data_IF_806174344305
#
_entry.id   IF_806174344305
#
_cell.length_a   1.000
_cell.length_b   1.000
_cell.length_c   1.000
_cell.angle_alpha   90.00
_cell.angle_beta   90.00
_cell.angle_gamma   90.00
#
_symmetry.space_group_name_H-M   'P 1'
#
loop_
_entity.id
_entity.type
_entity.pdbx_description
1 polymer ?
#
# COMPACT_ATOMS: atom_id res chain seq x y z
N UNK A 1 -23.07 18.97 -58.38
CA UNK A 1 -22.31 18.97 -57.40
C UNK A 1 -23.70 18.30 -56.06
N UNK A 2 -25.07 18.74 -56.36
CA UNK A 2 -25.85 18.58 -55.28
C UNK A 2 -26.16 17.16 -55.16
N UNK A 3 -25.86 15.71 -56.13
CA UNK A 3 -26.27 14.38 -55.70
C UNK A 3 -24.91 14.12 -55.52
N UNK A 4 -23.98 14.43 -55.49
CA UNK A 4 -22.51 14.22 -55.03
C UNK A 4 -22.66 14.13 -53.26
N UNK A 5 -22.92 15.61 -53.09
CA UNK A 5 -23.39 16.01 -51.73
C UNK A 5 -24.31 15.25 -50.96
N UNK A 6 -25.59 14.88 -51.52
CA UNK A 6 -26.34 14.03 -51.10
C UNK A 6 -25.96 12.67 -50.63
N UNK A 7 -24.86 11.95 -51.38
CA UNK A 7 -24.20 10.43 -51.39
C UNK A 7 -23.27 10.43 -50.25
N UNK A 8 -22.20 11.99 -50.49
CA UNK A 8 -21.51 11.88 -49.04
C UNK A 8 -22.30 12.16 -47.93
N UNK A 9 -23.74 12.83 -47.72
CA UNK A 9 -24.22 12.99 -46.53
C UNK A 9 -24.95 11.93 -45.81
N UNK A 10 -25.37 10.61 -46.75
CA UNK A 10 -26.02 9.10 -46.79
C UNK A 10 -24.69 8.03 -46.08
N UNK A 11 -23.44 8.52 -46.60
CA UNK A 11 -22.41 7.49 -46.57
C UNK A 11 -21.75 7.69 -44.93
N UNK A 12 -21.96 8.73 -44.60
CA UNK A 12 -21.67 9.31 -42.93
C UNK A 12 -22.39 8.97 -41.76
N UNK A 13 -23.92 8.88 -42.34
CA UNK A 13 -24.84 8.17 -41.52
C UNK A 13 -24.71 6.55 -41.19
N UNK A 14 -23.94 6.06 -42.19
CA UNK A 14 -23.72 4.69 -42.09
C UNK A 14 -22.30 4.46 -41.37
N UNK A 15 -21.32 5.17 -40.78
CA UNK A 15 -20.38 4.90 -40.28
C UNK A 15 -20.44 5.01 -39.10
N UNK A 16 -21.76 6.24 -38.41
CA UNK A 16 -21.86 6.44 -37.00
C UNK A 16 -21.88 5.43 -36.35
N UNK A 17 -22.93 4.13 -37.04
CA UNK A 17 -23.43 2.90 -36.53
C UNK A 17 -22.23 1.76 -36.36
N UNK A 18 -21.46 1.82 -36.70
CA UNK A 18 -19.98 0.80 -36.82
C UNK A 18 -19.49 0.85 -36.05
N UNK A 19 -19.88 1.44 -34.39
CA UNK A 19 -19.06 1.12 -33.32
C UNK A 19 -19.56 0.06 -32.55
N UNK A 20 -19.10 -1.43 -33.12
CA UNK A 20 -18.93 -2.65 -32.20
C UNK A 20 -18.95 -2.25 -30.70
N UNK A 21 -19.57 -2.55 -29.80
CA UNK A 21 -19.50 -2.39 -28.21
C UNK A 21 -18.56 -3.53 -27.99
N UNK A 22 -17.08 -2.77 -27.95
CA UNK A 22 -16.13 -4.02 -27.32
C UNK A 22 -16.37 -4.34 -26.33
N UNK A 23 -17.54 -5.25 -25.70
CA UNK A 23 -17.24 -5.83 -24.51
C UNK A 23 -16.11 -7.25 -24.27
N UNK A 24 -14.93 -6.46 -23.82
CA UNK A 24 -13.62 -7.39 -23.46
C UNK A 24 -14.31 -8.53 -22.22
N UNK A 25 -14.80 -9.20 -22.47
CA UNK A 25 -15.63 -10.26 -21.39
C UNK A 25 -14.05 -10.69 -20.58
N UNK A 26 -13.76 -9.81 -19.66
CA UNK A 26 -13.19 -10.17 -18.34
C UNK A 26 -13.59 -11.11 -17.33
N UNK A 27 -12.91 -12.56 -17.43
CA UNK A 27 -13.54 -13.62 -16.45
C UNK A 27 -13.68 -12.96 -14.99
N UNK A 28 -14.57 -12.39 -14.55
CA UNK A 28 -14.46 -11.66 -13.50
C UNK A 28 -14.26 -12.51 -12.32
N UNK A 29 -13.48 -13.31 -11.52
CA UNK A 29 -12.70 -13.59 -10.44
C UNK A 29 -13.73 -13.22 -9.26
N UNK A 30 -15.33 -13.56 -8.88
CA UNK A 30 -15.31 -13.04 -8.08
C UNK A 30 -15.10 -13.49 -6.57
N UNK A 31 -14.49 -13.49 -5.63
CA UNK A 31 -13.65 -14.08 -4.64
C UNK A 31 -15.04 -14.65 -3.36
N UNK A 32 -14.39 -15.47 -3.21
CA UNK A 32 -15.86 -15.97 -1.68
C UNK A 32 -15.65 -14.66 -1.10
N UNK A 33 -16.32 -14.34 -0.10
CA UNK A 33 -16.35 -13.93 1.36
C UNK A 33 -15.14 -14.29 2.92
N UNK A 34 -14.71 -14.23 2.93
CA UNK A 34 -13.79 -15.04 4.27
C UNK A 34 -14.19 -14.28 5.20
N UNK A 35 -14.88 -14.75 6.15
CA UNK A 35 -15.45 -14.22 7.72
C UNK A 35 -14.39 -14.77 8.90
N UNK A 36 -13.35 -14.11 9.51
CA UNK A 36 -13.00 -14.34 10.06
C UNK A 36 -13.09 -14.15 11.61
N UNK A 37 -13.48 -15.55 12.05
CA UNK A 37 -14.88 -16.14 13.54
C UNK A 37 -13.81 -16.03 14.71
N UNK A 38 -11.85 -15.84 14.89
CA UNK A 38 -11.71 -15.73 15.96
C UNK A 38 -10.20 -15.51 15.98
N UNK A 39 -9.63 -14.73 16.09
CA UNK A 39 -8.13 -14.22 16.23
C UNK A 39 -7.57 -14.51 17.98
N UNK A 40 -7.51 -15.97 17.91
CA UNK A 40 -6.65 -16.05 19.05
C UNK A 40 -5.17 -15.55 19.66
N UNK A 41 -4.70 -14.40 19.80
CA UNK A 41 -3.55 -13.79 19.68
C UNK A 41 -3.52 -13.31 21.58
N UNK A 42 -2.66 -13.80 22.24
CA UNK A 42 -2.45 -13.29 23.40
C UNK A 42 -1.32 -12.83 24.07
N UNK A 43 -0.93 -12.20 24.89
CA UNK A 43 0.46 -11.63 25.40
C UNK A 43 1.46 -12.55 25.27
N UNK A 44 1.59 -14.11 25.57
CA UNK A 44 2.18 -14.73 25.32
C UNK A 44 2.46 -15.42 23.77
N UNK A 45 1.35 -14.93 22.71
CA UNK A 45 1.94 -15.39 21.36
C UNK A 45 2.75 -14.40 20.71
N UNK A 46 3.91 -15.04 20.07
CA UNK A 46 4.96 -14.33 19.74
C UNK A 46 4.36 -13.15 18.39
N UNK A 47 3.77 -12.74 18.84
CA UNK A 47 3.94 -11.03 18.13
C UNK A 47 4.72 -10.24 18.20
N UNK A 48 4.84 -9.94 16.80
CA UNK A 48 6.23 -8.57 16.71
C UNK A 48 5.48 -6.83 16.69
N UNK A 49 4.58 -6.95 16.96
CA UNK A 49 4.23 -5.40 17.49
C UNK A 49 3.04 -5.83 18.71
N UNK A 50 3.20 -5.88 19.68
CA UNK A 50 2.14 -6.45 20.90
C UNK A 50 1.28 -4.88 20.86
N UNK A 51 0.02 -5.19 20.52
CA UNK A 51 -0.94 -3.86 20.89
C UNK A 51 -1.47 -4.70 22.68
N UNK A 52 -1.44 -3.03 23.09
CA UNK A 52 -1.97 -3.41 24.61
C UNK A 52 -1.91 -4.21 25.95
N UNK A 53 -0.49 -4.26 26.25
CA UNK A 53 -0.63 -3.57 27.87
C UNK A 53 0.63 -3.43 28.31
N UNK A 54 1.01 -2.31 28.85
CA UNK A 54 1.70 -1.83 30.16
C UNK A 54 2.33 -3.19 30.82
N UNK A 55 3.11 -4.66 30.27
CA UNK A 55 3.72 -5.32 31.27
C UNK A 55 5.03 -5.12 31.16
N UNK A 56 5.41 -4.53 33.04
CA UNK A 56 7.27 -4.01 33.25
C UNK A 56 8.15 -4.61 33.17
N UNK A 57 8.10 -5.30 32.42
CA UNK A 57 8.85 -6.56 32.17
C UNK A 57 9.25 -7.40 30.85
N UNK A 58 8.39 -6.18 29.99
CA UNK A 58 8.82 -6.73 28.28
C UNK A 58 10.23 -6.13 28.06
N UNK A 59 10.88 -7.20 27.66
CA UNK A 59 12.05 -6.33 27.36
C UNK A 59 12.21 -5.59 26.12
N UNK A 60 11.12 -6.21 24.87
CA UNK A 60 10.79 -5.36 23.84
C UNK A 60 10.53 -3.97 23.61
N UNK A 61 9.88 -3.48 25.25
CA UNK A 61 9.40 -1.93 25.42
C UNK A 61 10.41 -1.12 24.96
N UNK A 62 10.45 -0.33 24.31
CA UNK A 62 11.66 1.18 24.36
C UNK A 62 11.65 1.54 25.49
N UNK A 63 12.61 1.93 26.06
CA UNK A 63 12.70 2.84 27.14
C UNK A 63 13.12 4.30 26.88
N UNK A 64 13.21 5.01 27.52
CA UNK A 64 13.93 6.62 27.65
C UNK A 64 15.61 6.59 27.69
N UNK A 65 15.88 5.57 28.74
CA UNK A 65 17.32 5.15 28.62
C UNK A 65 17.65 4.61 27.74
N UNK A 66 16.77 3.32 27.17
CA UNK A 66 17.65 2.87 25.50
C UNK A 66 17.50 4.03 24.75
N UNK A 67 16.55 4.87 24.69
CA UNK A 67 16.91 5.62 23.54
C UNK A 67 17.60 6.35 23.75
N UNK A 68 18.13 7.14 24.70
CA UNK A 68 19.38 8.10 25.10
C UNK A 68 20.32 7.50 24.98
N UNK A 69 20.68 6.23 25.20
CA UNK A 69 21.93 5.31 24.85
C UNK A 69 22.03 4.95 23.26
N UNK A 70 21.01 5.03 22.43
CA UNK A 70 20.95 4.41 20.95
C UNK A 70 20.77 6.21 20.20
N UNK A 71 20.58 7.12 20.72
CA UNK A 71 20.86 8.15 20.18
C UNK A 71 22.36 8.52 19.66
N UNK A 72 22.16 8.34 18.32
CA UNK A 72 23.54 8.89 17.73
C UNK A 72 23.64 10.47 17.25
N UNK A 73 22.36 10.63 17.08
CA UNK A 73 22.18 12.01 16.85
C UNK A 73 21.79 12.21 15.12
N UNK A 74 21.24 10.67 14.79
CA UNK A 74 21.01 10.59 13.45
C UNK A 74 19.31 10.81 13.63
N UNK A 75 19.00 10.43 12.24
CA UNK A 75 17.20 10.53 12.09
C UNK A 75 16.70 9.34 12.88
N UNK A 76 15.31 9.36 13.97
CA UNK A 76 14.62 8.21 14.17
C UNK A 76 14.58 7.02 13.70
N UNK A 77 14.34 7.24 12.37
CA UNK A 77 14.50 5.75 11.94
C UNK A 77 15.98 4.66 12.16
N UNK A 78 17.00 5.44 12.40
CA UNK A 78 18.24 4.62 12.74
C UNK A 78 17.80 4.10 13.93
N UNK A 79 17.64 5.09 14.91
CA UNK A 79 17.09 5.00 16.48
C UNK A 79 15.81 3.33 16.67
N UNK A 80 15.60 3.48 15.90
CA UNK A 80 14.47 2.88 15.91
C UNK A 80 14.92 1.42 15.37
N UNK A 81 15.98 1.49 14.37
CA UNK A 81 16.03 -0.35 13.62
C UNK A 81 16.17 -1.55 14.38
N UNK A 82 16.48 -1.71 15.36
CA UNK A 82 16.47 -2.60 16.58
C UNK A 82 15.20 -3.29 16.93
N UNK A 83 13.93 -2.39 16.55
CA UNK A 83 12.99 -2.35 16.83
C UNK A 83 11.84 -4.08 15.89
N UNK A 84 11.64 -5.07 16.15
CA UNK A 84 10.80 -5.83 15.88
C UNK A 84 9.39 -5.12 14.78
N UNK A 85 9.89 -5.47 13.68
CA UNK A 85 8.76 -5.27 12.35
C UNK A 85 8.40 -4.23 12.52
N UNK A 86 9.94 -3.31 12.29
CA UNK A 86 9.69 -2.41 11.40
C UNK A 86 11.10 -2.15 10.55
N UNK A 87 10.80 -1.66 9.48
CA UNK A 87 11.97 -1.68 8.49
C UNK A 87 12.59 -0.08 8.23
N UNK A 88 14.07 0.45 8.28
CA UNK A 88 14.63 1.31 8.04
C UNK A 88 15.21 1.27 6.80
N UNK A 89 14.54 2.37 5.98
CA UNK A 89 15.36 2.51 4.86
C UNK A 89 15.86 3.78 4.65
N UNK A 90 17.42 4.74 3.66
CA UNK A 90 17.45 5.83 3.50
C UNK A 90 17.45 5.53 2.17
N UNK A 91 16.72 6.64 1.39
CA UNK A 91 17.41 7.25 0.09
C UNK A 91 18.16 8.34 -0.70
N UNK A 92 19.26 8.84 -1.12
CA UNK A 92 20.03 9.71 -1.80
C UNK A 92 18.87 10.49 -2.86
N UNK A 93 17.91 10.00 -3.49
CA UNK A 93 16.90 10.64 -4.14
C UNK A 93 17.76 11.52 -5.30
N UNK A 94 17.26 13.05 -5.48
CA UNK A 94 18.11 13.32 -6.33
C UNK A 94 18.82 14.47 -5.62
N UNK A 95 19.63 13.84 -4.90
CA UNK A 95 20.22 14.67 -3.76
C UNK A 95 20.68 15.07 -2.83
N UNK A 96 19.19 14.79 -2.16
CA UNK A 96 18.67 14.96 -1.11
C UNK A 96 18.49 13.71 0.02
N UNK A 97 19.14 12.97 1.30
CA UNK A 97 19.15 12.32 1.29
C UNK A 97 17.72 12.40 2.40
N UNK A 98 16.73 11.04 2.30
CA UNK A 98 15.40 10.86 3.32
C UNK A 98 15.83 9.60 3.77
N UNK A 99 15.26 9.90 5.19
CA UNK A 99 14.99 8.64 6.23
C UNK A 99 13.97 8.26 6.36
N UNK A 100 13.53 6.94 5.97
CA UNK A 100 11.73 6.62 6.21
C UNK A 100 11.42 5.43 6.77
N UNK A 101 10.48 4.85 7.47
CA UNK A 101 9.88 3.71 8.18
C UNK A 101 9.40 2.57 7.08
N UNK A 102 8.77 1.79 7.54
CA UNK A 102 7.82 0.48 6.71
C UNK A 102 7.33 -0.29 7.69
#
# INVERSE_FOLDING_TARGET
>A
MKTTAFALLTLSTLTLNAQLLDSTEVSKITLPSVELLEVRASGRTPMTAKTSRYSFSDERQISNSMLANMNSGQDIPYVLQFTPSMTQASDAGTGMGYTYLR
#
